data_IF_093518360922
#
_entry.id   IF_093518360922
#
_cell.length_a   1.000
_cell.length_b   1.000
_cell.length_c   1.000
_cell.angle_alpha   90.00
_cell.angle_beta   90.00
_cell.angle_gamma   90.00
#
_symmetry.space_group_name_H-M   'P 1'
#
loop_
_entity.id
_entity.type
_entity.pdbx_description
1 polymer ?
#
# COMPACT_ATOMS: atom_id res chain seq x y z
N UNK A 1 15.16 -1.21 -1.04
CA UNK A 1 14.80 -2.41 -2.03
C UNK A 1 16.39 -3.14 -2.87
N UNK A 2 17.58 -2.56 -2.52
CA UNK A 2 18.70 -2.68 -2.82
C UNK A 2 19.13 -4.21 -2.13
N UNK A 3 19.46 -3.87 -0.44
CA UNK A 3 19.60 -4.31 0.82
C UNK A 3 18.44 -5.55 1.14
N UNK A 4 17.35 -5.58 0.62
CA UNK A 4 15.79 -6.70 0.77
C UNK A 4 16.06 -7.45 -0.90
N UNK A 5 16.91 -6.71 -2.26
CA UNK A 5 17.61 -7.92 -2.78
C UNK A 5 18.10 -8.77 -2.97
N UNK A 6 19.07 -8.09 -1.96
CA UNK A 6 20.49 -8.79 -2.06
C UNK A 6 20.09 -10.23 -0.97
N UNK A 7 18.90 -10.65 -0.25
CA UNK A 7 18.61 -11.22 0.10
C UNK A 7 17.52 -12.57 -0.41
N UNK A 8 17.36 -12.16 -1.55
CA UNK A 8 16.40 -12.88 -2.39
C UNK A 8 16.66 -12.68 -3.93
N UNK A 9 17.76 -14.52 -3.94
CA UNK A 9 17.94 -14.67 -5.08
C UNK A 9 16.90 -14.71 -5.93
N UNK A 10 17.08 -14.34 -7.73
CA UNK A 10 16.31 -13.93 -8.52
C UNK A 10 15.30 -13.33 -8.21
N UNK A 11 15.51 -12.23 -7.75
CA UNK A 11 14.64 -11.14 -8.03
C UNK A 11 15.32 -9.95 -7.33
N UNK A 12 15.03 -8.54 -8.72
CA UNK A 12 16.18 -7.77 -8.38
C UNK A 12 15.13 -6.64 -7.44
N UNK A 13 15.73 -5.45 -7.20
CA UNK A 13 15.74 -4.25 -6.47
C UNK A 13 14.53 -3.80 -6.98
N UNK A 14 14.70 -3.64 -8.56
CA UNK A 14 13.43 -3.51 -9.44
C UNK A 14 11.96 -3.96 -9.05
N UNK A 15 12.02 -5.05 -9.16
CA UNK A 15 11.17 -6.12 -8.72
C UNK A 15 10.01 -5.81 -7.14
N UNK A 16 11.04 -5.41 -6.74
CA UNK A 16 10.64 -5.47 -5.40
C UNK A 16 9.67 -3.89 -4.73
N UNK A 17 10.34 -2.82 -5.82
CA UNK A 17 9.85 -1.60 -5.86
C UNK A 17 8.70 -1.48 -6.98
N UNK A 18 8.50 -2.30 -7.71
CA UNK A 18 7.33 -2.75 -8.81
C UNK A 18 6.32 -3.04 -8.13
N UNK A 19 6.55 -4.64 -6.98
CA UNK A 19 5.47 -4.69 -6.64
C UNK A 19 5.01 -4.13 -5.70
N UNK A 20 6.05 -3.24 -4.65
CA UNK A 20 4.98 -2.25 -3.73
C UNK A 20 4.52 -1.00 -4.11
N UNK A 21 4.64 -0.65 -5.12
CA UNK A 21 4.70 0.73 -5.60
C UNK A 21 2.69 -0.18 -6.86
N UNK A 22 2.72 -1.46 -7.44
CA UNK A 22 1.06 -1.73 -8.03
C UNK A 22 0.84 -2.46 -7.01
N UNK A 23 0.94 -2.78 -5.68
CA UNK A 23 0.13 -4.10 -4.72
C UNK A 23 -0.45 -3.10 -3.84
N UNK A 24 1.01 -2.48 -2.91
CA UNK A 24 0.80 -2.11 -1.81
C UNK A 24 0.48 -1.05 -1.42
N UNK A 25 1.10 0.18 -2.56
CA UNK A 25 0.47 1.32 -2.49
C UNK A 25 -1.00 1.48 -2.82
N UNK A 26 -1.58 0.87 -3.49
CA UNK A 26 -3.27 0.82 -3.66
C UNK A 26 -3.83 0.58 -2.25
N UNK A 27 -3.25 -0.51 -1.39
CA UNK A 27 -3.81 -0.85 -0.68
C UNK A 27 -3.85 -0.38 0.66
N UNK A 28 -2.92 0.49 0.84
CA UNK A 28 -2.50 1.61 1.50
C UNK A 28 -3.34 2.84 1.67
N UNK A 29 -3.37 3.13 0.23
CA UNK A 29 -4.56 4.54 0.12
C UNK A 29 -5.84 4.19 -0.49
N UNK A 30 -6.21 2.66 -0.57
CA UNK A 30 -7.43 2.37 -0.07
C UNK A 30 -7.91 2.33 1.63
N UNK A 31 -6.94 1.75 2.67
CA UNK A 31 -6.94 1.65 3.83
C UNK A 31 -7.06 3.06 4.26
N UNK A 32 -6.28 3.89 3.52
CA UNK A 32 -6.10 5.05 4.08
C UNK A 32 -7.73 6.10 3.77
N UNK A 33 -7.88 6.12 2.71
CA UNK A 33 -9.36 6.33 2.78
C UNK A 33 -10.44 5.96 3.18
N UNK A 34 -10.33 4.60 3.93
CA UNK A 34 -11.39 4.50 4.59
C UNK A 34 -10.99 5.09 6.29
N UNK A 35 -9.75 5.69 6.63
CA UNK A 35 -9.61 5.94 7.69
C UNK A 35 -9.95 7.55 7.65
N UNK A 36 -10.31 8.05 6.42
CA UNK A 36 -10.70 9.34 5.93
C UNK A 36 -12.02 9.66 5.85
N UNK A 37 -12.96 8.14 5.93
CA UNK A 37 -14.66 8.91 6.24
C UNK A 37 -14.53 9.79 7.72
N UNK A 38 -15.32 11.00 7.24
CA UNK A 38 -16.02 11.62 8.72
C UNK A 38 -16.88 10.94 8.89
N UNK A 39 -16.99 9.87 10.47
CA UNK A 39 -18.22 9.68 10.97
C UNK A 39 -19.00 10.98 10.34
N UNK A 40 -19.76 11.28 9.73
CA UNK A 40 -20.69 12.23 9.30
C UNK A 40 -22.27 11.28 8.88
N UNK A 41 -22.38 10.47 10.11
CA UNK A 41 -23.83 9.92 9.79
C UNK A 41 -24.91 11.20 10.08
N UNK A 42 -25.91 10.81 9.19
CA UNK A 42 -26.76 11.51 9.37
C UNK A 42 -27.60 11.45 10.54
N UNK A 43 -28.19 12.19 11.08
CA UNK A 43 -29.39 11.41 12.73
C UNK A 43 -30.41 11.98 11.72
N UNK A 44 -31.33 10.02 12.31
CA UNK A 44 -32.39 10.14 11.69
C UNK A 44 -33.21 11.60 12.82
N UNK A 45 -34.28 11.52 11.84
CA UNK A 45 -35.02 12.91 12.25
C UNK A 45 -36.30 12.31 12.95
#
# INVERSE_FOLDING_TARGET
WSLIAGRIVGRTANDIKNRWNSHLHKKMVAFNRQRKRPQSLPLPS
#
